data_IF_693606661838
#
_entry.id   IF_693606661838
#
_cell.length_a   1.000
_cell.length_b   1.000
_cell.length_c   1.000
_cell.angle_alpha   90.00
_cell.angle_beta   90.00
_cell.angle_gamma   90.00
#
_symmetry.space_group_name_H-M   'P 1'
#
loop_
_entity.id
_entity.type
_entity.pdbx_description
1 polymer ?
#
# COMPACT_ATOMS: atom_id res chain seq x y z
N UNK A 1 47.71 -56.58 9.72
CA UNK A 1 46.35 -55.82 10.19
C UNK A 1 45.65 -54.49 9.46
N UNK A 2 45.30 -54.07 8.77
CA UNK A 2 45.05 -52.59 7.98
C UNK A 2 44.22 -51.53 9.44
N UNK A 3 44.45 -50.69 9.62
CA UNK A 3 43.97 -49.99 10.38
C UNK A 3 43.93 -48.49 9.54
N UNK A 4 42.54 -47.93 9.83
CA UNK A 4 41.98 -46.81 8.70
C UNK A 4 41.97 -45.20 9.15
N UNK A 5 42.45 -44.69 8.02
CA UNK A 5 42.53 -43.41 8.54
C UNK A 5 40.81 -43.07 8.66
N UNK A 6 40.51 -42.64 9.39
CA UNK A 6 39.27 -42.13 9.25
C UNK A 6 39.03 -40.48 9.30
N UNK A 7 39.47 -39.54 7.81
CA UNK A 7 39.28 -38.02 7.96
C UNK A 7 37.74 -37.75 8.21
N UNK A 8 37.79 -37.66 9.38
CA UNK A 8 36.48 -36.70 10.06
C UNK A 8 36.63 -35.20 9.72
N UNK A 9 36.29 -35.02 8.54
CA UNK A 9 35.85 -33.67 8.04
C UNK A 9 34.85 -32.90 8.95
N UNK A 10 35.14 -32.12 10.22
CA UNK A 10 34.13 -31.60 10.38
C UNK A 10 33.91 -30.46 9.52
N UNK A 11 32.60 -30.79 9.26
CA UNK A 11 31.77 -29.34 7.89
C UNK A 11 31.91 -28.03 8.65
N UNK A 12 32.72 -27.49 9.02
CA UNK A 12 31.92 -26.27 10.11
C UNK A 12 31.33 -25.48 8.30
N UNK A 13 30.62 -25.71 8.02
CA UNK A 13 29.45 -24.85 7.38
C UNK A 13 29.79 -23.51 8.16
N UNK A 14 30.27 -21.84 7.54
CA UNK A 14 30.14 -20.96 8.57
C UNK A 14 28.83 -20.44 9.17
N UNK A 15 28.48 -20.53 10.54
CA UNK A 15 27.14 -19.79 10.55
C UNK A 15 27.20 -18.16 10.21
N UNK A 16 26.59 -18.08 8.74
CA UNK A 16 26.42 -16.66 8.55
C UNK A 16 25.57 -16.25 9.51
N UNK A 17 26.34 -15.18 10.42
CA UNK A 17 26.13 -14.56 10.99
C UNK A 17 25.25 -13.31 10.43
N UNK A 18 24.25 -13.30 10.74
CA UNK A 18 23.39 -12.20 9.36
C UNK A 18 23.23 -10.72 10.33
N UNK A 19 24.93 -10.09 10.15
CA UNK A 19 25.32 -8.78 10.70
C UNK A 19 24.60 -7.69 9.72
N UNK A 20 23.36 -7.41 9.99
CA UNK A 20 22.97 -6.14 9.75
C UNK A 20 23.66 -5.18 10.17
N UNK A 21 23.77 -3.80 9.55
CA UNK A 21 24.30 -2.78 10.31
C UNK A 21 23.78 -1.17 9.83
N UNK A 22 22.59 -1.13 9.44
CA UNK A 22 21.41 -0.27 9.38
C UNK A 22 20.17 -0.42 10.30
N UNK A 23 20.25 0.33 11.50
CA UNK A 23 19.56 0.60 12.65
C UNK A 23 18.43 1.44 12.04
N UNK A 24 17.22 1.41 11.94
CA UNK A 24 16.38 2.28 11.86
C UNK A 24 15.81 2.42 13.19
N UNK A 25 15.67 3.11 14.21
CA UNK A 25 14.14 3.87 14.98
C UNK A 25 13.52 4.44 14.82
N UNK A 26 12.12 4.22 14.70
CA UNK A 26 11.04 5.62 14.71
C UNK A 26 10.10 5.55 15.42
N UNK A 27 9.73 6.32 16.43
CA UNK A 27 8.84 6.73 17.36
C UNK A 27 7.81 7.85 16.71
N UNK A 28 6.25 7.42 17.22
CA UNK A 28 5.19 8.37 16.97
C UNK A 28 5.67 9.31 18.14
N UNK A 29 5.65 10.88 18.28
CA UNK A 29 6.13 11.77 19.32
C UNK A 29 4.69 11.76 20.21
N UNK A 30 4.37 10.70 20.57
CA UNK A 30 3.08 10.13 21.53
C UNK A 30 3.20 11.41 22.90
N UNK A 31 4.17 11.88 23.21
CA UNK A 31 4.19 13.03 24.24
C UNK A 31 3.96 13.89 23.94
N UNK A 32 3.46 14.16 22.59
CA UNK A 32 3.12 15.65 22.05
C UNK A 32 2.13 16.62 22.70
N UNK A 33 1.85 17.51 23.36
CA UNK A 33 0.04 17.84 23.96
C UNK A 33 -0.92 18.22 22.61
N UNK A 34 -0.83 17.41 21.13
CA UNK A 34 -1.55 17.02 20.07
C UNK A 34 -2.65 15.63 20.72
N UNK A 35 -1.72 14.92 21.19
CA UNK A 35 -2.24 13.85 21.36
C UNK A 35 -3.07 13.62 22.80
N UNK A 36 -3.25 14.66 23.19
CA UNK A 36 -4.67 14.77 24.53
C UNK A 36 -5.51 15.63 23.84
N UNK A 37 -5.66 16.04 22.86
CA UNK A 37 -6.42 16.65 21.67
C UNK A 37 -7.44 15.55 21.18
N UNK A 38 -6.36 14.62 21.26
CA UNK A 38 -7.12 13.46 19.86
C UNK A 38 -8.18 12.14 20.42
N UNK A 39 -9.18 12.11 20.13
CA UNK A 39 -9.77 10.82 20.14
C UNK A 39 -9.17 9.43 20.70
N UNK A 40 -8.99 8.65 21.53
CA UNK A 40 -9.14 7.41 21.83
C UNK A 40 -9.12 6.63 20.17
N UNK A 41 -10.00 6.64 19.94
CA UNK A 41 -10.43 5.93 18.36
C UNK A 41 -9.48 6.16 17.32
N UNK A 42 -9.13 7.32 17.06
CA UNK A 42 -8.36 8.07 16.38
C UNK A 42 -7.35 7.71 16.56
N UNK A 43 -6.38 7.74 17.70
CA UNK A 43 -5.04 7.30 17.86
C UNK A 43 -5.10 5.92 17.61
N UNK A 44 -5.94 4.85 18.04
CA UNK A 44 -5.47 3.90 17.61
C UNK A 44 -5.50 3.52 16.07
N UNK A 45 -6.44 4.44 15.15
CA UNK A 45 -6.67 4.30 13.88
C UNK A 45 -5.02 4.84 13.46
N UNK A 46 -4.67 5.71 13.85
CA UNK A 46 -3.14 6.30 13.77
C UNK A 46 -2.05 5.51 13.74
N UNK A 47 -2.31 4.44 15.36
CA UNK A 47 -0.83 3.88 14.94
C UNK A 47 -0.85 2.79 14.30
N UNK A 48 -2.55 2.18 13.94
CA UNK A 48 -2.37 1.10 12.97
C UNK A 48 -2.34 1.51 11.58
N UNK A 49 -2.49 2.31 11.53
CA UNK A 49 -2.14 3.50 9.75
C UNK A 49 -1.00 3.33 9.83
N UNK A 50 -0.02 4.18 10.99
CA UNK A 50 1.09 4.27 11.06
C UNK A 50 2.36 3.18 10.66
N UNK A 51 1.70 2.71 11.41
CA UNK A 51 2.82 0.59 11.39
C UNK A 51 2.23 -0.26 10.25
N UNK A 52 0.92 0.06 9.55
CA UNK A 52 1.01 -0.42 8.13
C UNK A 52 1.84 -0.13 7.03
N UNK A 53 1.90 1.41 6.98
CA UNK A 53 2.45 1.95 6.38
C UNK A 53 3.68 2.05 6.15
N UNK A 54 4.48 1.78 7.35
CA UNK A 54 5.77 1.76 7.56
C UNK A 54 6.35 0.15 7.57
N UNK A 55 5.66 -0.65 7.87
CA UNK A 55 5.95 -2.04 7.69
C UNK A 55 5.78 -2.25 5.91
N UNK A 56 4.88 -1.56 5.32
CA UNK A 56 5.06 -2.25 3.73
C UNK A 56 5.81 -1.26 3.12
N UNK A 57 6.50 0.33 3.46
CA UNK A 57 7.24 0.85 3.14
C UNK A 57 8.69 -0.40 2.77
N UNK A 58 8.95 -0.61 4.61
CA UNK A 58 10.31 -1.22 4.73
C UNK A 58 10.37 -2.33 4.07
N UNK A 59 9.46 -3.66 3.76
CA UNK A 59 9.93 -4.40 3.07
C UNK A 59 9.83 -4.05 1.42
N UNK A 60 9.31 -3.15 0.80
CA UNK A 60 9.63 -2.42 -0.26
C UNK A 60 11.07 -2.39 -0.54
N UNK A 61 11.94 -1.74 0.63
CA UNK A 61 12.77 -1.29 0.71
C UNK A 61 14.00 -2.49 1.45
N UNK A 62 13.43 -3.88 0.92
CA UNK A 62 14.39 -5.01 1.73
C UNK A 62 14.62 -4.82 3.08
N UNK A 63 13.86 -4.41 3.67
CA UNK A 63 13.83 -4.98 5.24
C UNK A 63 14.32 -6.34 5.51
N UNK A 64 15.41 -6.64 6.23
CA UNK A 64 15.72 -7.74 6.90
C UNK A 64 15.20 -8.21 8.13
N UNK A 65 15.09 -7.42 8.65
CA UNK A 65 14.19 -7.53 10.30
C UNK A 65 13.17 -6.48 10.52
N UNK A 66 11.90 -6.23 11.44
CA UNK A 66 11.86 -5.26 12.03
C UNK A 66 11.05 -5.96 13.24
N UNK A 67 10.96 -4.72 14.68
CA UNK A 67 10.45 -4.69 15.48
C UNK A 67 9.53 -3.81 16.20
N UNK A 68 8.31 -3.89 16.19
CA UNK A 68 7.36 -3.06 16.66
C UNK A 68 7.27 -3.33 18.50
N UNK A 69 7.75 -2.25 19.14
CA UNK A 69 7.43 -2.22 20.73
C UNK A 69 7.15 -1.19 20.74
N UNK A 70 6.33 -0.69 22.54
CA UNK A 70 5.64 -0.16 22.99
C UNK A 70 6.41 1.32 22.91
N UNK A 71 7.93 2.08 22.62
CA UNK A 71 8.70 2.22 22.42
C UNK A 71 9.28 2.86 20.88
N UNK A 72 8.42 2.40 19.82
CA UNK A 72 8.97 2.54 18.43
C UNK A 72 8.98 1.73 17.81
N UNK A 73 9.16 1.53 16.33
CA UNK A 73 9.08 0.61 15.82
C UNK A 73 10.83 0.71 15.38
N UNK A 74 11.79 -0.41 14.99
CA UNK A 74 12.49 -1.05 14.60
C UNK A 74 12.76 -1.43 13.31
N UNK A 75 13.98 -1.13 12.64
CA UNK A 75 13.94 -1.51 11.23
C UNK A 75 15.39 -1.84 11.00
N UNK A 76 16.10 -3.31 10.54
CA UNK A 76 17.14 -3.15 9.96
C UNK A 76 17.23 -3.72 8.55
N UNK A 77 18.36 -2.87 7.51
CA UNK A 77 18.79 -2.81 6.60
C UNK A 77 20.17 -3.17 6.16
N UNK A 78 20.37 -3.76 4.98
CA UNK A 78 22.16 -4.33 5.22
C UNK A 78 22.54 -3.05 4.13
N UNK A 79 21.96 -1.99 4.12
CA UNK A 79 22.30 -0.61 3.36
C UNK A 79 22.31 0.44 3.90
N UNK A 80 23.17 1.28 4.31
CA UNK A 80 22.60 2.74 4.61
C UNK A 80 21.80 3.76 3.79
N UNK A 81 22.40 3.24 2.73
CA UNK A 81 21.65 4.48 1.29
C UNK A 81 19.90 3.98 1.36
N UNK A 82 19.75 2.76 1.49
CA UNK A 82 18.49 2.17 1.57
C UNK A 82 17.81 2.57 2.57
N UNK A 83 18.08 2.91 3.72
CA UNK A 83 18.34 2.98 5.40
C UNK A 83 17.43 4.21 5.00
N UNK A 84 18.45 5.48 4.61
CA UNK A 84 18.06 6.95 4.51
C UNK A 84 17.10 6.49 3.64
N UNK A 85 17.03 6.26 2.56
CA UNK A 85 15.95 6.26 1.36
C UNK A 85 14.76 5.71 1.96
N UNK A 86 14.27 4.80 2.48
CA UNK A 86 13.49 4.63 3.33
C UNK A 86 12.76 5.16 4.09
N UNK A 87 13.60 5.55 5.23
CA UNK A 87 13.57 6.83 6.39
C UNK A 87 12.75 8.02 5.67
N UNK A 88 13.56 8.59 4.73
CA UNK A 88 12.74 9.83 3.85
C UNK A 88 11.62 9.68 3.17
N UNK A 89 11.21 8.60 2.92
CA UNK A 89 10.02 8.47 1.72
C UNK A 89 8.99 8.05 2.69
N UNK A 90 9.18 7.35 4.34
CA UNK A 90 8.45 6.84 5.20
C UNK A 90 7.93 8.52 6.25
N UNK A 91 8.89 9.67 6.34
CA UNK A 91 8.52 10.71 6.62
C UNK A 91 7.54 11.42 5.94
N UNK A 92 7.99 11.62 4.14
CA UNK A 92 6.95 12.19 3.57
C UNK A 92 5.72 11.61 2.98
N UNK A 93 5.27 10.18 3.23
CA UNK A 93 4.24 9.50 3.51
C UNK A 93 3.29 9.41 4.21
N UNK A 94 4.27 9.91 5.38
CA UNK A 94 3.32 9.30 7.14
C UNK A 94 2.83 11.15 6.92
N UNK A 95 3.50 12.12 6.15
CA UNK A 95 3.35 13.62 6.63
C UNK A 95 1.86 13.58 6.07
N UNK A 96 1.66 12.97 4.40
CA UNK A 96 0.88 13.07 3.56
C UNK A 96 -0.73 12.25 4.23
N UNK A 97 -0.46 11.19 4.69
CA UNK A 97 -1.19 10.05 5.21
C UNK A 97 -2.16 10.76 6.76
N UNK A 98 -1.35 11.30 7.33
CA UNK A 98 -1.86 12.14 8.62
C UNK A 98 -2.83 12.98 8.54
N UNK A 99 -2.48 14.18 7.57
CA UNK A 99 -3.67 14.92 7.16
C UNK A 99 -5.06 14.59 7.34
N UNK A 100 -5.41 13.72 6.55
CA UNK A 100 -6.41 12.99 6.41
C UNK A 100 -6.96 12.51 7.83
N UNK A 101 -6.34 12.22 8.61
CA UNK A 101 -6.33 11.27 9.93
C UNK A 101 -6.99 12.58 10.99
N UNK A 102 -7.29 13.47 10.47
CA UNK A 102 -7.47 14.58 12.09
C UNK A 102 -8.01 15.67 11.49
N UNK A 103 -8.62 15.61 10.40
CA UNK A 103 -9.66 16.08 9.70
C UNK A 103 -9.76 17.97 9.86
N UNK A 104 -8.56 18.50 10.22
CA UNK A 104 -8.54 19.93 9.86
C UNK A 104 -8.54 20.32 11.81
N UNK A 105 -8.35 20.03 13.07
CA UNK A 105 -8.33 20.11 13.70
C UNK A 105 -6.35 19.98 13.71
N UNK A 106 -5.76 21.03 13.44
CA UNK A 106 -4.71 21.40 13.06
C UNK A 106 -3.89 21.05 14.56
N UNK A 107 -3.65 19.37 15.00
CA UNK A 107 -2.74 18.70 15.78
C UNK A 107 -1.89 17.80 14.34
N UNK A 108 -0.63 18.34 14.30
CA UNK A 108 0.52 17.63 13.84
C UNK A 108 0.56 15.85 14.36
N UNK A 109 0.43 14.75 13.80
CA UNK A 109 1.15 13.78 14.39
C UNK A 109 2.51 13.25 13.79
N UNK A 110 3.49 13.96 14.30
CA UNK A 110 5.02 13.95 13.80
C UNK A 110 5.58 11.98 14.20
N UNK A 111 6.30 12.15 13.57
CA UNK A 111 7.59 11.44 14.16
C UNK A 111 8.74 11.59 13.98
N UNK A 112 9.53 10.55 14.85
CA UNK A 112 11.24 11.07 15.19
C UNK A 112 11.79 9.76 14.29
N UNK A 113 12.73 10.09 13.18
CA UNK A 113 13.94 8.98 12.96
C UNK A 113 14.80 9.33 13.37
N UNK A 114 15.79 8.08 13.74
CA UNK A 114 17.29 7.84 13.74
C UNK A 114 17.65 6.60 13.28
N UNK A 115 18.86 6.99 12.59
CA UNK A 115 19.39 5.93 11.93
C UNK A 115 21.25 5.98 12.09
N UNK A 116 21.40 4.32 12.36
CA UNK A 116 22.67 3.91 12.72
C UNK A 116 23.32 3.33 11.95
N UNK A 117 24.54 2.96 11.80
CA UNK A 117 25.22 1.83 11.29
C UNK A 117 26.09 1.45 11.86
N UNK A 118 26.32 -0.40 12.06
CA UNK A 118 26.65 -1.23 13.38
C UNK A 118 26.17 -2.25 13.47
N UNK A 119 26.99 -3.13 14.03
CA UNK A 119 26.90 -4.36 14.53
C UNK A 119 25.45 -4.86 14.73
N UNK A 120 24.68 -5.74 14.25
CA UNK A 120 23.49 -6.11 14.85
C UNK A 120 23.78 -7.93 14.92
N UNK A 121 23.10 -8.53 15.99
CA UNK A 121 23.50 -9.89 16.20
C UNK A 121 21.99 -10.80 16.39
N UNK A 122 21.43 -11.03 15.79
CA UNK A 122 20.09 -12.42 16.00
C UNK A 122 20.21 -13.03 17.22
N UNK A 123 19.41 -12.99 18.10
CA UNK A 123 19.34 -14.30 19.60
C UNK A 123 19.06 -15.43 18.86
N UNK A 124 19.35 -16.57 19.42
CA UNK A 124 19.01 -18.05 19.44
C UNK A 124 17.46 -17.82 19.31
N UNK A 125 16.82 -17.39 20.06
CA UNK A 125 15.05 -17.16 19.84
C UNK A 125 14.72 -16.28 18.86
N UNK A 126 13.66 -17.03 17.84
CA UNK A 126 13.76 -16.49 16.45
C UNK A 126 13.56 -15.19 15.71
N UNK A 127 12.94 -14.14 16.72
CA UNK A 127 12.93 -12.56 16.29
C UNK A 127 13.53 -11.77 17.24
N UNK A 128 14.65 -11.98 18.34
CA UNK A 128 15.03 -11.22 18.76
C UNK A 128 16.54 -10.65 18.39
N UNK A 129 16.84 -9.14 18.64
CA UNK A 129 18.42 -8.59 17.98
C UNK A 129 18.80 -7.90 19.18
N UNK A 130 19.92 -7.87 19.07
CA UNK A 130 20.60 -7.34 20.31
C UNK A 130 21.73 -6.62 19.18
N UNK A 131 22.23 -5.42 19.62
CA UNK A 131 23.49 -4.99 19.08
C UNK A 131 23.50 -3.53 19.32
N UNK A 132 24.95 -2.59 19.30
CA UNK A 132 25.58 -1.52 19.78
C UNK A 132 24.43 -0.59 18.51
N UNK A 133 24.02 -0.66 17.47
CA UNK A 133 23.17 -0.34 16.50
C UNK A 133 21.95 0.39 16.99
N UNK A 134 20.96 -1.19 17.44
CA UNK A 134 19.77 -0.23 17.43
C UNK A 134 19.83 0.32 19.20
N UNK A 135 20.72 0.21 20.01
CA UNK A 135 20.68 0.98 21.14
C UNK A 135 21.28 2.46 20.61
N UNK A 136 22.02 3.19 19.98
CA UNK A 136 22.17 4.15 19.62
C UNK A 136 21.27 4.81 18.50
N UNK A 137 20.70 4.45 17.37
CA UNK A 137 19.66 4.38 16.26
C UNK A 137 17.97 4.98 17.45
N UNK A 138 18.02 4.37 18.34
CA UNK A 138 16.99 4.54 19.72
C UNK A 138 17.38 6.34 20.09
N UNK A 139 18.64 6.24 20.39
CA UNK A 139 18.70 7.88 21.36
C UNK A 139 19.14 9.06 19.90
N UNK A 140 19.44 8.49 18.78
CA UNK A 140 19.44 9.41 17.74
C UNK A 140 18.34 9.94 17.67
N UNK A 141 17.12 8.77 17.35
CA UNK A 141 15.83 9.26 17.30
C UNK A 141 15.55 10.71 18.85
N UNK A 142 15.94 9.67 19.68
CA UNK A 142 14.90 10.61 20.90
C UNK A 142 15.86 12.15 20.69
N UNK A 143 17.05 12.26 19.93
CA UNK A 143 17.44 14.03 19.83
C UNK A 143 17.32 14.47 18.44
N UNK A 144 16.45 13.81 17.69
CA UNK A 144 15.54 14.01 16.33
C UNK A 144 14.49 15.16 16.55
N UNK A 145 14.52 15.91 15.72
CA UNK A 145 13.33 16.71 15.62
C UNK A 145 12.27 16.32 15.20
N UNK A 146 10.81 16.73 15.07
CA UNK A 146 10.09 15.97 14.64
C UNK A 146 9.82 16.17 13.16
N UNK A 147 9.50 14.85 12.63
CA UNK A 147 9.63 14.90 11.50
C UNK A 147 10.75 15.09 10.51
N UNK A 148 12.22 14.80 11.15
CA UNK A 148 13.92 14.56 10.75
C UNK A 148 14.42 13.29 10.80
N UNK A 149 14.93 13.24 9.93
CA UNK A 149 15.82 12.02 10.07
C UNK A 149 17.11 12.66 10.42
N UNK A 150 17.74 12.21 11.34
CA UNK A 150 18.64 12.41 12.44
C UNK A 150 19.74 11.12 11.93
N UNK A 151 20.75 11.16 11.67
CA UNK A 151 21.78 10.61 11.36
C UNK A 151 23.44 10.53 12.49
N UNK A 152 24.07 9.43 12.70
CA UNK A 152 25.44 9.61 12.99
C UNK A 152 25.80 9.71 11.66
N UNK A 153 27.67 10.64 12.59
CA UNK A 153 28.59 10.51 11.44
C UNK A 153 28.63 9.08 10.64
N UNK A 154 29.03 8.13 11.09
CA UNK A 154 29.31 6.55 10.73
C UNK A 154 28.52 6.39 9.41
N UNK A 155 26.81 6.69 9.44
CA UNK A 155 25.86 6.53 8.14
C UNK A 155 26.21 7.99 7.15
N UNK A 156 26.74 8.87 7.39
CA UNK A 156 27.50 9.71 6.77
C UNK A 156 28.53 9.27 5.79
N UNK A 157 29.51 8.34 6.39
CA UNK A 157 30.79 8.27 6.06
C UNK A 157 30.60 7.19 4.98
N UNK A 158 28.69 6.48 5.20
CA UNK A 158 29.01 5.35 4.57
C UNK A 158 28.14 5.73 3.13
N UNK A 159 26.99 6.52 3.48
CA UNK A 159 26.24 6.76 2.22
C UNK A 159 26.95 7.73 0.82
N UNK A 160 26.33 7.66 0.08
CA UNK A 160 26.78 8.36 -0.99
C UNK A 160 26.93 9.91 -0.88
N UNK A 161 27.23 10.69 -0.32
CA UNK A 161 27.19 11.99 0.13
C UNK A 161 27.06 12.98 -1.11
N UNK A 162 27.47 12.85 -2.12
CA UNK A 162 27.31 14.11 -3.04
C UNK A 162 25.30 13.84 -3.84
N UNK A 163 24.78 13.09 -3.48
CA UNK A 163 23.36 12.15 -3.24
C UNK A 163 22.44 12.56 -2.00
N UNK A 164 22.99 13.28 -1.13
CA UNK A 164 22.25 13.83 0.08
C UNK A 164 22.46 15.01 0.28
N UNK A 165 21.43 15.82 0.98
CA UNK A 165 21.50 17.17 1.17
C UNK A 165 21.39 16.87 2.71
N UNK A 166 22.71 17.37 3.24
CA UNK A 166 22.57 17.29 4.83
C UNK A 166 23.22 18.31 5.68
N UNK A 167 22.69 18.54 7.04
CA UNK A 167 23.22 20.15 7.85
C UNK A 167 23.66 19.33 9.43
N UNK A 168 25.05 19.78 9.44
CA UNK A 168 25.60 19.43 10.65
C UNK A 168 24.88 19.78 11.76
N UNK A 169 24.38 19.19 12.82
CA UNK A 169 23.14 19.46 14.37
C UNK A 169 23.82 20.27 15.18
N UNK A 170 24.80 19.00 15.68
CA UNK A 170 25.60 19.37 16.93
C UNK A 170 26.24 18.20 17.45
N UNK A 171 27.01 18.13 18.37
CA UNK A 171 27.58 16.92 19.22
C UNK A 171 26.31 16.69 20.29
N UNK A 172 26.43 15.34 20.47
CA UNK A 172 25.13 15.10 21.32
C UNK A 172 25.78 14.04 22.15
N UNK A 173 25.57 13.88 24.11
CA UNK A 173 25.59 13.18 24.48
C UNK A 173 25.02 11.66 24.89
N UNK A 174 25.41 10.77 24.14
CA UNK A 174 24.43 9.73 23.80
C UNK A 174 25.26 8.36 25.00
N UNK A 175 24.46 8.91 25.68
CA UNK A 175 25.08 7.81 27.28
C UNK A 175 24.84 6.14 27.07
N UNK A 176 25.60 5.84 27.60
CA UNK A 176 25.93 4.44 27.78
C UNK A 176 26.31 3.69 26.20
N UNK A 177 27.10 4.75 25.26
CA UNK A 177 28.04 4.08 24.35
C UNK A 177 29.45 4.25 24.62
N UNK A 178 30.72 3.74 23.88
CA UNK A 178 31.86 3.46 24.22
C UNK A 178 32.29 4.79 23.74
N UNK A 179 31.86 5.80 22.87
CA UNK A 179 31.90 7.20 22.21
C UNK A 179 30.73 8.03 22.64
N UNK A 180 31.00 8.53 24.13
CA UNK A 180 29.63 9.36 24.62
C UNK A 180 29.47 10.61 24.08
N UNK A 181 30.44 10.82 22.91
CA UNK A 181 29.80 12.35 22.33
C UNK A 181 29.88 11.81 21.35
N UNK A 182 28.90 12.25 19.81
CA UNK A 182 29.04 11.69 18.77
C UNK A 182 28.55 13.14 18.19
N UNK A 183 28.84 13.65 16.68
CA UNK A 183 28.27 14.82 16.14
C UNK A 183 26.64 13.79 15.01
N UNK A 184 25.86 14.44 15.09
CA UNK A 184 24.66 14.40 14.45
C UNK A 184 24.19 14.91 13.16
N UNK A 185 24.00 14.45 12.44
CA UNK A 185 23.44 15.05 10.84
C UNK A 185 22.16 14.85 10.61
N UNK A 186 21.23 15.78 10.28
CA UNK A 186 20.32 15.97 9.65
C UNK A 186 20.14 15.37 8.16
N UNK A 187 19.25 14.37 7.74
CA UNK A 187 19.51 14.39 6.20
C UNK A 187 18.30 14.82 6.02
N UNK A 188 18.26 16.04 4.73
CA UNK A 188 17.23 17.14 4.43
C UNK A 188 16.60 16.59 3.25
N UNK A 189 17.22 15.63 2.27
CA UNK A 189 16.50 15.05 1.03
C UNK A 189 17.60 14.01 0.09
N UNK A 190 17.30 13.97 -0.66
CA UNK A 190 18.39 13.06 -1.82
C UNK A 190 18.06 14.12 -2.81
N UNK A 191 19.42 14.60 -3.15
CA UNK A 191 19.29 14.69 -4.30
C UNK A 191 19.24 14.24 -5.91
N UNK A 192 18.27 14.73 -6.80
CA UNK A 192 17.89 13.99 -7.64
C UNK A 192 18.46 14.02 -8.92
N UNK A 193 19.42 15.47 -8.77
CA UNK A 193 19.66 15.97 -10.07
C UNK A 193 21.53 15.25 -9.94
N UNK A 194 22.24 15.46 -8.77
CA UNK A 194 23.23 15.00 -8.68
C UNK A 194 23.14 13.06 -8.82
N UNK A 195 21.90 12.43 -8.31
CA UNK A 195 21.55 10.87 -8.71
C UNK A 195 21.77 10.42 -9.66
N UNK A 196 20.63 11.13 -10.66
CA UNK A 196 20.80 11.08 -12.46
C UNK A 196 21.95 12.19 -13.11
N UNK A 197 22.61 12.66 -12.68
CA UNK A 197 23.96 12.98 -13.30
C UNK A 197 25.38 11.79 -12.98
N UNK A 198 24.95 10.81 -12.40
CA UNK A 198 26.16 9.97 -12.02
C UNK A 198 26.58 8.89 -13.51
N UNK A 199 27.76 8.93 -13.53
CA UNK A 199 28.05 8.13 -15.25
C UNK A 199 27.07 6.38 -14.82
N UNK A 200 26.51 5.75 -15.92
CA UNK A 200 26.05 4.78 -15.30
C UNK A 200 27.41 3.43 -15.02
N UNK A 201 28.70 3.35 -15.74
CA UNK A 201 29.20 3.02 -15.00
C UNK A 201 29.74 3.16 -14.37
N UNK A 202 29.25 3.78 -13.19
CA UNK A 202 29.64 3.90 -11.66
C UNK A 202 28.79 3.90 -10.70
N UNK A 203 27.36 3.70 -11.48
CA UNK A 203 26.37 3.14 -10.70
C UNK A 203 26.25 1.67 -10.19
N UNK A 204 25.72 1.32 -8.32
CA UNK A 204 26.01 -0.04 -7.95
C UNK A 204 24.60 -0.26 -8.52
N UNK A 205 24.34 -1.73 -7.70
CA UNK A 205 23.00 -2.64 -8.25
C UNK A 205 22.00 -1.84 -7.35
N UNK A 206 22.36 -0.97 -5.74
CA UNK A 206 21.29 0.28 -5.44
C UNK A 206 21.23 1.02 -5.49
N UNK A 207 22.06 1.87 -6.25
CA UNK A 207 22.11 3.13 -6.97
C UNK A 207 20.71 2.96 -7.80
N UNK A 208 20.77 2.04 -9.06
CA UNK A 208 19.56 1.55 -10.02
C UNK A 208 18.53 1.33 -9.11
N UNK A 209 18.69 0.23 -8.39
CA UNK A 209 17.24 0.13 -7.39
C UNK A 209 16.75 1.27 -7.21
N UNK A 210 17.15 2.24 -5.97
CA UNK A 210 16.61 3.21 -5.27
C UNK A 210 16.47 4.45 -6.77
N UNK A 211 17.27 4.93 -7.73
CA UNK A 211 16.83 5.45 -8.59
C UNK A 211 15.42 4.91 -9.31
N UNK A 212 15.14 3.71 -9.48
CA UNK A 212 13.72 3.05 -10.23
C UNK A 212 12.59 3.57 -9.08
N UNK A 213 13.03 2.94 -7.58
CA UNK A 213 12.13 3.24 -6.47
C UNK A 213 11.93 4.72 -6.46
N UNK A 214 12.28 5.85 -7.04
CA UNK A 214 12.36 7.30 -6.67
C UNK A 214 11.07 7.52 -7.64
N UNK A 215 11.29 6.83 -9.17
CA UNK A 215 10.18 6.84 -10.50
C UNK A 215 9.07 7.33 -9.51
N UNK A 216 8.39 7.94 -10.24
CA UNK A 216 6.43 8.24 -10.51
C UNK A 216 6.42 7.90 -11.58
N UNK A 217 5.69 6.58 -12.46
CA UNK A 217 5.49 6.25 -12.88
C UNK A 217 4.30 6.99 -13.80
N UNK A 218 3.48 7.96 -14.49
CA UNK A 218 2.63 8.16 -14.96
C UNK A 218 2.46 7.95 -16.36
N UNK A 219 3.32 7.90 -17.42
CA UNK A 219 3.20 7.28 -18.69
C UNK A 219 3.74 6.31 -18.74
N UNK A 220 4.11 5.82 -19.95
CA UNK A 220 4.52 4.29 -21.17
C UNK A 220 6.32 4.92 -20.66
N UNK A 221 6.76 6.36 -20.94
CA UNK A 221 8.13 6.31 -21.10
C UNK A 221 8.92 6.68 -19.83
N UNK A 222 8.01 6.92 -18.94
CA UNK A 222 8.03 6.78 -17.42
C UNK A 222 8.60 5.16 -17.08
N UNK A 223 7.34 4.82 -17.35
CA UNK A 223 7.25 3.28 -16.98
C UNK A 223 8.55 2.24 -17.97
N UNK A 224 9.09 2.33 -18.78
CA UNK A 224 10.80 1.95 -19.64
C UNK A 224 11.63 2.55 -18.84
N UNK A 225 12.00 3.78 -18.34
CA UNK A 225 12.45 4.28 -17.33
C UNK A 225 12.80 3.37 -15.88
N UNK A 226 11.75 3.04 -15.47
CA UNK A 226 11.75 2.79 -14.09
C UNK A 226 12.07 1.25 -14.38
N UNK A 227 11.36 0.29 -15.71
CA UNK A 227 11.82 -0.90 -15.94
C UNK A 227 13.44 -1.11 -16.40
N UNK A 228 14.00 -0.34 -16.86
CA UNK A 228 15.01 -0.12 -17.18
C UNK A 228 16.24 -0.39 -16.04
N UNK A 229 15.93 0.75 -14.79
CA UNK A 229 17.04 0.86 -13.81
C UNK A 229 16.49 -0.47 -13.02
N UNK A 230 15.33 -1.38 -12.77
CA UNK A 230 15.29 -2.27 -12.49
C UNK A 230 16.14 -3.59 -12.93
N UNK A 231 16.09 -3.58 -14.55
CA UNK A 231 16.95 -4.56 -15.51
C UNK A 231 18.40 -4.19 -15.12
N UNK A 232 18.99 -3.27 -14.62
CA UNK A 232 20.53 -2.77 -14.55
C UNK A 232 20.63 -2.90 -12.95
N UNK A 233 19.68 -2.90 -12.85
CA UNK A 233 20.30 -3.65 -11.20
C UNK A 233 20.50 -4.99 -10.71
N UNK A 234 19.27 -5.55 -11.81
CA UNK A 234 19.56 -7.29 -11.52
C UNK A 234 20.88 -7.65 -12.61
N UNK A 235 21.51 -6.85 -13.53
CA UNK A 235 22.86 -7.38 -14.31
C UNK A 235 23.71 -7.20 -13.07
N UNK A 236 24.31 -5.87 -12.29
CA UNK A 236 24.61 -5.91 -11.28
C UNK A 236 24.63 -7.27 -10.27
N UNK A 237 23.49 -7.25 -10.02
CA UNK A 237 23.38 -8.10 -8.61
C UNK A 237 21.86 -8.91 -8.96
N UNK A 238 22.31 -10.11 -9.47
CA UNK A 238 21.10 -11.32 -10.10
C UNK A 238 19.95 -11.66 -9.18
N UNK A 239 20.68 -11.38 -8.02
CA UNK A 239 19.92 -12.14 -6.07
C UNK A 239 19.75 -10.96 -5.53
N UNK A 240 19.00 -10.13 -6.37
CA UNK A 240 18.13 -9.11 -5.63
C UNK A 240 16.33 -8.82 -5.64
N UNK A 241 15.68 -9.94 -4.47
CA UNK A 241 14.48 -10.03 -4.78
C UNK A 241 13.58 -8.99 -4.75
N UNK A 242 13.98 -7.62 -4.62
CA UNK A 242 13.11 -6.32 -4.08
C UNK A 242 13.07 -6.12 -6.11
N UNK A 243 14.48 -6.01 -6.37
CA UNK A 243 14.15 -5.34 -8.14
C UNK A 243 13.48 -6.51 -8.62
N UNK A 244 14.01 -8.19 -8.68
CA UNK A 244 12.60 -8.81 -9.31
C UNK A 244 11.31 -8.21 -8.87
N UNK A 245 10.72 -8.24 -7.95
CA UNK A 245 9.35 -7.98 -7.33
C UNK A 245 8.71 -7.02 -7.46
N UNK A 246 9.93 -5.76 -7.82
CA UNK A 246 9.59 -4.13 -8.82
C UNK A 246 9.28 -4.08 -10.20
N UNK A 247 10.75 -4.86 -10.75
CA UNK A 247 10.16 -5.10 -11.95
C UNK A 247 8.96 -6.15 -12.67
N UNK A 248 8.60 -7.17 -11.88
CA UNK A 248 7.65 -8.08 -11.80
C UNK A 248 6.31 -6.97 -11.89
N UNK A 249 6.16 -6.20 -10.82
CA UNK A 249 5.32 -5.06 -10.82
C UNK A 249 4.86 -4.22 -12.36
N UNK A 250 6.39 -3.76 -12.77
CA UNK A 250 6.36 -2.90 -14.11
C UNK A 250 5.75 -3.77 -15.57
N UNK A 251 6.33 -4.68 -15.48
CA UNK A 251 5.95 -5.78 -16.62
C UNK A 251 4.81 -5.79 -16.72
N UNK A 252 4.06 -6.77 -15.21
CA UNK A 252 2.52 -6.53 -15.27
C UNK A 252 2.04 -5.55 -15.60
N UNK A 253 2.13 -4.62 -15.15
CA UNK A 253 1.61 -2.65 -15.79
C UNK A 253 1.80 -2.76 -17.36
N UNK A 254 2.73 -3.17 -17.94
CA UNK A 254 2.85 -3.27 -18.84
C UNK A 254 1.97 -4.38 -20.06
N UNK A 255 1.18 -5.34 -19.33
CA UNK A 255 1.03 -6.37 -20.28
C UNK A 255 1.77 -8.02 -20.27
N UNK A 256 2.89 -7.91 -19.72
CA UNK A 256 4.11 -8.07 -20.53
C UNK A 256 3.90 -9.47 -19.25
N UNK A 257 2.44 -10.46 -18.83
CA UNK A 257 2.16 -11.17 -17.68
C UNK A 257 3.44 -12.55 -17.60
N UNK A 258 3.81 -13.24 -18.66
CA UNK A 258 4.74 -14.04 -18.50
C UNK A 258 5.83 -13.96 -17.80
N UNK A 259 6.20 -12.58 -18.08
CA UNK A 259 7.57 -11.74 -17.89
C UNK A 259 7.25 -12.00 -16.83
N UNK A 260 6.37 -11.01 -15.85
CA UNK A 260 5.96 -10.53 -14.73
C UNK A 260 5.78 -11.86 -13.86
N UNK A 261 5.22 -12.98 -14.24
CA UNK A 261 5.14 -14.18 -13.70
C UNK A 261 6.72 -14.78 -13.04
N UNK A 262 7.42 -15.05 -14.14
CA UNK A 262 9.10 -15.03 -14.11
C UNK A 262 9.88 -14.31 -12.69
N UNK A 263 9.81 -13.19 -12.90
CA UNK A 263 9.82 -12.16 -11.70
C UNK A 263 9.47 -12.26 -10.44
N UNK A 264 8.28 -12.50 -10.55
CA UNK A 264 8.00 -12.84 -8.66
C UNK A 264 8.14 -14.54 -8.53
N UNK A 265 8.85 -15.11 -9.39
CA UNK A 265 9.13 -16.64 -9.05
C UNK A 265 10.58 -16.12 -8.73
N UNK A 266 11.33 -15.44 -9.16
CA UNK A 266 12.62 -15.71 -8.69
C UNK A 266 12.80 -14.66 -7.59
N UNK A 267 11.86 -13.82 -7.46
CA UNK A 267 11.56 -13.03 -6.09
C UNK A 267 11.48 -13.41 -4.88
N UNK A 268 10.22 -14.71 -4.69
CA UNK A 268 10.16 -15.55 -3.91
C UNK A 268 10.73 -16.66 -3.17
N UNK A 269 11.62 -17.04 -4.57
CA UNK A 269 12.77 -18.10 -4.59
C UNK A 269 13.48 -17.66 -4.04
N UNK A 270 14.30 -16.14 -4.07
CA UNK A 270 15.21 -15.94 -3.11
C UNK A 270 15.22 -15.26 -2.03
N UNK A 271 13.80 -15.38 -1.91
CA UNK A 271 13.44 -14.56 -0.49
C UNK A 271 11.90 -14.80 0.00
N UNK A 272 11.88 -16.33 0.76
CA UNK A 272 10.92 -16.87 0.66
C UNK A 272 9.93 -16.34 2.07
N UNK A 273 10.37 -15.35 2.67
CA UNK A 273 9.61 -14.56 3.49
C UNK A 273 9.46 -13.15 3.24
N UNK A 274 9.58 -12.84 1.48
CA UNK A 274 8.94 -11.56 1.24
C UNK A 274 7.62 -11.39 0.80
N UNK A 275 6.91 -10.60 2.05
CA UNK A 275 5.10 -10.94 1.56
C UNK A 275 4.13 -10.15 0.28
N UNK A 276 5.43 -9.13 0.26
CA UNK A 276 4.64 -7.82 -1.47
C UNK A 276 5.25 -8.98 -2.26
N UNK A 277 6.29 -9.72 -2.22
CA UNK A 277 6.58 -10.58 -3.90
C UNK A 277 5.31 -12.06 -3.61
N UNK A 278 5.24 -12.53 -3.09
CA UNK A 278 3.41 -13.22 -2.66
C UNK A 278 2.50 -12.45 -3.08
N UNK A 279 2.38 -11.21 -2.37
CA UNK A 279 0.74 -10.14 -2.59
C UNK A 279 1.24 -10.25 -4.04
N UNK A 280 1.84 -9.47 -4.44
CA UNK A 280 1.89 -9.11 -6.12
C UNK A 280 1.72 -10.45 -7.04
N UNK A 281 2.63 -11.41 -6.70
CA UNK A 281 2.52 -12.64 -6.99
C UNK A 281 1.06 -13.00 -7.79
N UNK A 282 0.27 -13.25 -6.17
CA UNK A 282 -1.12 -13.63 -5.83
C UNK A 282 -2.15 -12.69 -7.12
N UNK A 283 -1.93 -11.31 -6.86
CA UNK A 283 -2.84 -10.75 -8.14
C UNK A 283 -2.88 -10.86 -9.18
N UNK A 284 -1.63 -11.18 -10.08
CA UNK A 284 -1.13 -11.49 -11.22
C UNK A 284 -1.92 -13.25 -11.50
N UNK A 285 -2.10 -13.74 -10.56
CA UNK A 285 -2.62 -15.24 -10.67
C UNK A 285 -4.10 -15.21 -10.63
N UNK A 286 -4.74 -13.85 -10.56
CA UNK A 286 -6.06 -13.45 -9.99
C UNK A 286 -6.54 -13.20 -11.84
N UNK A 287 -5.51 -12.47 -12.17
CA UNK A 287 -5.66 -11.76 -13.09
C UNK A 287 -5.52 -12.41 -14.56
N UNK A 288 -4.92 -13.69 -14.24
CA UNK A 288 -5.05 -14.97 -15.35
C UNK A 288 -5.62 -16.22 -14.50
N UNK A 289 -6.72 -16.01 -14.12
CA UNK A 289 -7.83 -16.56 -13.97
C UNK A 289 -7.21 -18.46 -13.18
N UNK A 290 -6.48 -18.38 -12.11
CA UNK A 290 -5.71 -18.79 -11.02
C UNK A 290 -5.86 -18.74 -9.48
N UNK A 291 -7.58 -18.44 -9.07
CA UNK A 291 -7.75 -18.11 -8.10
C UNK A 291 -7.17 -19.00 -6.90
N UNK A 292 -6.94 -20.51 -6.93
CA UNK A 292 -6.68 -21.16 -5.83
C UNK A 292 -5.25 -20.90 -6.00
N UNK A 293 -4.60 -21.04 -6.54
CA UNK A 293 -2.61 -20.67 -6.45
C UNK A 293 -2.53 -19.24 -5.95
N UNK A 294 -3.71 -18.54 -6.69
CA UNK A 294 -3.79 -16.39 -6.09
C UNK A 294 -3.71 -16.72 -4.81
N UNK A 295 -4.80 -17.48 -3.71
CA UNK A 295 -4.94 -17.70 -2.18
C UNK A 295 -4.19 -18.43 -1.55
N UNK A 296 -3.53 -19.59 -2.09
CA UNK A 296 -2.15 -20.00 -1.93
C UNK A 296 -0.83 -18.95 -1.58
N UNK A 297 -0.80 -17.89 -2.43
CA UNK A 297 0.60 -17.57 -2.14
C UNK A 297 -0.34 -15.63 -1.51
N UNK A 298 -1.35 -15.42 -1.32
CA UNK A 298 -1.72 -14.10 -0.61
C UNK A 298 -1.86 -15.13 1.27
N UNK A 299 -2.21 -16.54 1.72
CA UNK A 299 -2.05 -17.07 2.73
C UNK A 299 -0.79 -17.02 3.06
N UNK A 300 0.40 -17.48 2.30
CA UNK A 300 1.82 -17.18 2.69
C UNK A 300 2.64 -15.24 2.85
N UNK A 301 1.49 -14.80 1.89
CA UNK A 301 1.77 -13.16 2.17
C UNK A 301 1.88 -13.19 3.84
N UNK A 302 0.54 -13.35 4.47
CA UNK A 302 0.18 -13.36 5.73
C UNK A 302 0.90 -14.03 6.12
N UNK A 303 1.03 -15.44 6.07
CA UNK A 303 2.31 -15.95 7.01
C UNK A 303 3.33 -15.23 7.36
N UNK A 304 3.96 -14.58 6.38
CA UNK A 304 5.28 -14.23 6.43
C UNK A 304 4.66 -12.69 7.20
N UNK A 305 3.76 -11.92 6.87
CA UNK A 305 3.14 -10.78 7.69
C UNK A 305 1.79 -10.96 8.01
N UNK A 306 1.17 -11.01 8.87
CA UNK A 306 0.14 -11.63 9.52
C UNK A 306 -1.05 -10.20 9.58
N UNK A 307 -0.58 -9.29 9.62
CA UNK A 307 -1.05 -7.64 9.22
C UNK A 307 -1.00 -7.09 8.04
N UNK A 308 -1.12 -8.13 7.04
CA UNK A 308 -0.96 -7.55 5.41
C UNK A 308 -2.38 -7.49 5.12
N UNK A 309 -2.98 -6.31 5.73
CA UNK A 309 -4.47 -6.02 4.99
C UNK A 309 -5.09 -5.85 3.77
N UNK A 310 -3.99 -5.85 2.88
CA UNK A 310 -4.52 -5.82 1.34
C UNK A 310 -4.56 -7.57 0.73
N UNK A 311 -3.81 -8.33 1.56
CA UNK A 311 -4.09 -9.90 1.52
C UNK A 311 -5.49 -10.34 1.57
N UNK A 312 -5.34 -9.90 3.06
CA UNK A 312 -6.70 -10.25 3.94
C UNK A 312 -8.22 -9.83 3.04
N UNK A 313 -8.35 -9.00 2.34
CA UNK A 313 -9.15 -8.26 1.88
C UNK A 313 -9.29 -8.98 0.37
N UNK A 314 -8.12 -9.46 -0.14
CA UNK A 314 -8.07 -10.19 -1.28
C UNK A 314 -8.48 -11.49 -1.08
N UNK A 315 -7.87 -12.26 -0.08
CA UNK A 315 -8.39 -13.95 0.39
C UNK A 315 -10.82 -13.53 0.70
N UNK A 316 -10.62 -12.59 1.48
CA UNK A 316 -12.09 -12.03 1.90
C UNK A 316 -13.07 -12.40 0.14
N UNK A 317 -12.17 -11.43 -0.60
CA UNK A 317 -12.90 -11.46 -1.86
C UNK A 317 -13.02 -12.82 -2.63
N UNK A 318 -11.87 -13.81 -2.73
CA UNK A 318 -11.72 -15.14 -2.91
C UNK A 318 -12.48 -15.75 -2.48
N UNK A 319 -13.00 -16.13 -1.25
CA UNK A 319 -13.94 -16.92 -0.31
C UNK A 319 -15.38 -16.43 -0.30
N UNK A 320 -15.76 -14.94 -0.54
CA UNK A 320 -17.22 -14.78 -1.03
C UNK A 320 -17.31 -14.81 -2.29
N UNK A 321 -16.37 -15.21 -3.50
CA UNK A 321 -17.12 -15.82 -4.92
C UNK A 321 -16.89 -17.41 -4.72
N UNK A 322 -16.19 -17.82 -4.01
CA UNK A 322 -16.39 -19.98 -3.82
C UNK A 322 -17.41 -20.02 -2.84
N UNK A 323 -18.33 -18.85 -2.18
CA UNK A 323 -19.41 -19.16 -1.43
C UNK A 323 -19.28 -19.31 -0.06
N UNK A 324 -17.81 -19.47 0.68
CA UNK A 324 -17.51 -19.42 1.62
C UNK A 324 -17.72 -18.19 2.70
N UNK A 325 -19.11 -18.05 2.82
CA UNK A 325 -19.18 -16.51 3.93
C UNK A 325 -18.54 -16.37 5.08
N UNK A 326 -18.39 -17.89 5.85
CA UNK A 326 -17.67 -17.65 7.04
C UNK A 326 -16.04 -17.26 7.03
N UNK A 327 -15.41 -17.60 5.97
CA UNK A 327 -13.78 -17.17 6.11
C UNK A 327 -13.74 -15.94 5.70
N UNK A 328 -15.01 -15.54 4.44
CA UNK A 328 -14.69 -14.62 4.19
C UNK A 328 -15.16 -13.46 4.95
N UNK A 329 -15.88 -13.37 5.61
CA UNK A 329 -16.14 -12.40 7.03
C UNK A 329 -15.23 -11.95 8.18
N UNK A 330 -14.64 -13.96 8.36
CA UNK A 330 -13.40 -13.68 9.26
C UNK A 330 -12.35 -12.46 8.83
N UNK A 331 -12.08 -12.66 7.25
CA UNK A 331 -10.77 -11.71 6.87
C UNK A 331 -11.54 -10.22 6.61
N UNK A 332 -12.95 -9.72 6.06
CA UNK A 332 -13.08 -8.76 6.29
C UNK A 332 -12.93 -8.07 7.85
N UNK A 333 -13.56 -8.72 8.87
CA UNK A 333 -13.33 -8.38 10.72
C UNK A 333 -11.82 -8.31 10.39
N UNK A 334 -10.78 -9.47 10.37
CA UNK A 334 -9.37 -9.29 10.74
C UNK A 334 -8.80 -7.83 10.37
N UNK A 335 -9.30 -7.51 8.73
CA UNK A 335 -8.75 -6.32 7.84
C UNK A 335 -9.39 -4.87 8.96
N UNK A 336 -10.48 -4.93 9.13
CA UNK A 336 -10.68 -3.52 9.67
C UNK A 336 -10.22 -3.61 11.95
N UNK A 337 -10.19 -5.05 12.20
CA UNK A 337 -9.55 -4.78 13.15
C UNK A 337 -7.79 -4.19 13.40
N UNK A 338 -7.44 -4.89 12.05
CA UNK A 338 -5.90 -4.30 12.09
C UNK A 338 -6.00 -2.70 11.72
N UNK A 339 -6.58 -2.14 11.12
CA UNK A 339 -6.90 -1.14 9.98
C UNK A 339 -8.13 -0.15 10.25
N UNK A 340 -8.66 0.11 11.63
CA UNK A 340 -10.06 0.47 11.31
C UNK A 340 -10.87 1.82 10.62
N UNK A 341 -9.43 2.52 10.06
CA UNK A 341 -9.90 3.66 9.72
C UNK A 341 -9.59 3.69 8.11
N UNK A 342 -9.90 2.03 7.35
CA UNK A 342 -9.98 1.80 6.17
C UNK A 342 -11.05 1.91 5.60
N UNK A 343 -11.63 2.81 5.10
CA UNK A 343 -12.88 2.72 3.87
C UNK A 343 -13.31 2.06 3.17
N UNK A 344 -12.33 1.48 2.19
CA UNK A 344 -12.01 0.55 1.22
C UNK A 344 -12.86 -0.67 1.79
N UNK A 345 -12.05 -1.23 2.56
CA UNK A 345 -12.28 -1.97 3.85
C UNK A 345 -13.90 -2.12 4.44
N UNK A 346 -14.17 -1.03 4.88
CA UNK A 346 -15.86 -0.68 4.98
C UNK A 346 -16.86 -0.81 4.10
N UNK A 347 -16.41 -0.39 2.67
CA UNK A 347 -17.02 -0.19 1.74
C UNK A 347 -17.69 -2.00 1.21
N UNK A 348 -16.33 -2.40 1.07
CA UNK A 348 -16.19 -3.90 0.41
C UNK A 348 -16.71 -5.26 1.56
N UNK A 349 -16.90 -4.85 2.84
CA UNK A 349 -17.25 -5.50 3.25
C UNK A 349 -18.92 -5.23 3.64
N UNK A 350 -19.20 -4.20 3.83
CA UNK A 350 -20.76 -3.66 3.11
C UNK A 350 -21.41 -4.18 2.12
N UNK A 351 -20.75 -4.17 0.80
CA UNK A 351 -21.17 -5.25 0.06
C UNK A 351 -21.40 -6.89 0.38
N UNK A 352 -20.22 -7.15 0.78
CA UNK A 352 -20.60 -8.74 1.21
C UNK A 352 -21.57 -8.81 1.86
N UNK A 353 -21.70 -7.86 2.92
CA UNK A 353 -23.00 -8.39 4.32
C UNK A 353 -24.24 -8.08 3.70
N UNK A 354 -24.31 -7.18 2.56
CA UNK A 354 -26.15 -7.02 1.85
C UNK A 354 -26.01 -8.50 0.74
N UNK A 355 -25.17 -8.33 -0.16
CA UNK A 355 -25.30 -9.72 -0.69
C UNK A 355 -25.44 -11.23 0.09
N UNK A 356 -24.83 -10.99 1.28
CA UNK A 356 -24.93 -12.23 2.03
C UNK A 356 -26.61 -11.84 3.17
N UNK A 357 -27.09 -10.37 3.04
CA UNK A 357 -28.57 -10.81 3.64
C UNK A 357 -28.57 -9.73 4.99
N UNK A 358 -27.82 -9.36 4.88
CA UNK A 358 -27.68 -8.69 6.74
C UNK A 358 -27.43 -7.07 6.39
N UNK A 359 -28.54 -6.50 5.22
CA UNK A 359 -28.28 -5.02 5.17
C UNK A 359 -28.38 -3.55 6.69
N UNK A 360 -28.71 -4.36 7.57
CA UNK A 360 -28.37 -3.72 8.94
C UNK A 360 -27.19 -3.34 8.75
N UNK A 361 -26.47 -4.37 8.75
CA UNK A 361 -24.48 -4.50 9.01
C UNK A 361 -24.07 -3.84 7.96
N UNK A 362 -24.79 -4.42 6.89
CA UNK A 362 -24.10 -3.24 5.75
C UNK A 362 -24.14 -2.18 5.61
N UNK A 363 -25.27 -1.51 6.17
CA UNK A 363 -25.62 -0.09 6.44
C UNK A 363 -24.70 0.68 7.22
N UNK A 364 -24.39 -0.14 8.45
CA UNK A 364 -23.10 0.41 9.32
C UNK A 364 -22.34 0.75 8.86
N UNK A 365 -21.65 -0.42 8.32
CA UNK A 365 -20.15 -0.30 7.46
C UNK A 365 -20.46 0.76 5.96
N UNK A 366 -21.03 0.84 5.30
CA UNK A 366 -21.73 2.00 4.58
C UNK A 366 -21.46 3.29 5.00
N UNK A 367 -22.05 4.06 6.52
CA UNK A 367 -22.03 4.93 6.89
C UNK A 367 -20.61 5.29 7.46
N UNK A 368 -19.75 4.19 8.43
CA UNK A 368 -18.63 4.34 8.32
C UNK A 368 -17.22 4.53 7.56
N UNK A 369 -17.38 3.69 6.06
CA UNK A 369 -16.52 4.13 5.09
C UNK A 369 -16.72 5.54 5.24
N UNK A 370 -18.13 6.31 4.88
CA UNK A 370 -18.60 7.62 4.63
C UNK A 370 -18.11 8.65 5.65
N UNK A 371 -17.88 8.15 6.62
CA UNK A 371 -17.51 9.06 8.02
C UNK A 371 -15.83 9.65 7.88
N UNK A 372 -15.75 7.95 7.62
CA UNK A 372 -14.04 8.23 7.20
C UNK A 372 -13.45 8.78 5.83
N UNK A 373 -14.09 8.50 4.89
CA UNK A 373 -14.00 9.54 3.58
C UNK A 373 -15.24 9.82 2.70
N UNK A 374 -15.50 11.27 3.43
CA UNK A 374 -16.97 11.61 3.05
C UNK A 374 -17.23 12.09 1.40
N UNK A 375 -15.96 12.22 0.65
CA UNK A 375 -16.20 12.21 -0.51
C UNK A 375 -15.58 10.53 -1.37
N UNK A 376 -15.68 9.31 -1.13
CA UNK A 376 -15.83 8.09 -1.38
C UNK A 376 -17.50 7.71 -2.57
N UNK A 377 -17.03 8.08 -3.95
CA UNK A 377 -18.17 7.77 -4.70
C UNK A 377 -19.05 6.49 -4.65
N UNK A 378 -17.84 5.49 -4.69
CA UNK A 378 -18.12 3.89 -4.63
C UNK A 378 -19.17 3.45 -3.49
N UNK A 379 -18.83 4.33 -2.33
CA UNK A 379 -19.44 4.09 -0.98
C UNK A 379 -21.04 4.29 -1.03
N UNK A 380 -21.09 5.63 -1.47
CA UNK A 380 -22.17 6.66 -1.42
C UNK A 380 -22.64 6.18 -2.91
N UNK A 381 -22.73 5.75 -3.47
CA UNK A 381 -22.89 4.59 -4.99
C UNK A 381 -23.48 3.27 -4.25
N UNK A 382 -23.11 2.72 -3.65
CA UNK A 382 -23.49 0.96 -2.83
C UNK A 382 -24.29 1.33 -1.90
N UNK A 383 -24.74 2.18 -1.32
CA UNK A 383 -24.91 2.67 -0.30
C UNK A 383 -26.78 3.52 -0.55
N UNK A 384 -26.33 4.22 -1.49
CA UNK A 384 -27.73 4.34 -2.50
C UNK A 384 -28.77 3.34 -2.56
N UNK A 385 -27.55 2.12 -3.60
CA UNK A 385 -28.24 1.00 -3.93
C UNK A 385 -29.01 0.35 -2.88
N UNK A 386 -28.55 0.00 -1.37
CA UNK A 386 -29.47 -0.68 -0.45
C UNK A 386 -30.29 0.04 -0.05
N UNK A 387 -30.17 1.16 -0.37
CA UNK A 387 -31.71 2.37 0.19
C UNK A 387 -32.95 2.82 -0.47
N UNK A 388 -32.03 2.25 -1.74
CA UNK A 388 -33.72 2.76 -3.40
C UNK A 388 -35.04 1.71 -2.56
N UNK A 389 -35.04 0.21 -2.29
CA UNK A 389 -36.30 -0.15 -2.04
C UNK A 389 -36.87 0.53 -0.67
N UNK A 390 -36.26 1.28 0.35
CA UNK A 390 -36.17 1.10 1.80
C UNK A 390 -36.48 3.31 2.05
N UNK A 391 -35.72 3.84 1.29
CA UNK A 391 -35.95 4.93 1.13
C UNK A 391 -35.06 5.96 -0.10
N UNK A 392 -36.14 6.40 -0.92
CA UNK A 392 -35.75 6.62 -2.45
C UNK A 392 -35.09 8.31 -2.15
N UNK A 393 -35.68 9.13 -1.37
CA UNK A 393 -34.85 10.55 -1.19
C UNK A 393 -33.31 10.12 -0.52
N UNK A 394 -33.00 9.28 0.16
CA UNK A 394 -31.77 9.05 0.69
C UNK A 394 -31.04 8.28 -0.44
N UNK A 395 -31.66 7.66 -1.18
CA UNK A 395 -30.82 7.00 -2.13
C UNK A 395 -30.35 8.04 -3.34
N UNK A 396 -31.56 8.52 -3.57
CA UNK A 396 -31.15 9.65 -4.52
C UNK A 396 -29.99 10.86 -4.19
N UNK A 397 -30.00 11.29 -2.85
CA UNK A 397 -29.18 12.35 -2.10
C UNK A 397 -27.57 11.26 -2.48
N UNK A 398 -27.79 10.10 -1.73
CA UNK A 398 -25.83 9.20 -1.81
C UNK A 398 -25.82 9.01 -4.04
N UNK A 399 -26.75 9.09 -4.35
CA UNK A 399 -26.70 9.35 -5.82
C UNK A 399 -26.17 10.75 -6.17
N UNK A 400 -26.50 11.33 -5.85
CA UNK A 400 -25.82 12.94 -5.87
C UNK A 400 -24.63 13.48 -5.89
N UNK A 401 -24.52 12.87 -4.17
CA UNK A 401 -23.53 12.73 -3.74
C UNK A 401 -21.86 11.92 -4.34
N UNK A 402 -21.82 10.62 -4.98
CA UNK A 402 -21.25 9.75 -5.71
C UNK A 402 -20.88 10.61 -6.69
N UNK A 403 -21.90 10.84 -7.47
CA UNK A 403 -21.68 12.29 -9.17
C UNK A 403 -20.69 13.60 -8.40
N UNK A 404 -21.11 13.90 -7.31
CA UNK A 404 -20.59 15.40 -7.17
C UNK A 404 -19.06 14.71 -6.87
N UNK A 405 -18.98 13.33 -6.41
CA UNK A 405 -16.91 12.61 -6.43
C UNK A 405 -16.62 12.58 -7.34
N UNK A 406 -17.07 11.82 -8.20
CA UNK A 406 -17.17 10.91 -9.63
C UNK A 406 -18.15 11.69 -10.63
N UNK A 407 -17.85 12.53 -11.78
CA UNK A 407 -18.81 13.30 -12.59
C UNK A 407 -19.15 12.43 -13.74
N UNK A 408 -18.05 11.18 -13.95
CA UNK A 408 -18.26 10.84 -15.28
C UNK A 408 -18.99 8.70 -14.89
N UNK A 409 -19.21 8.44 -13.44
CA UNK A 409 -19.77 7.51 -13.02
C UNK A 409 -21.03 6.95 -13.31
N UNK A 410 -20.97 6.05 -14.59
CA UNK A 410 -21.71 5.97 -15.10
C UNK A 410 -23.10 4.95 -14.65
N UNK A 411 -22.36 4.07 -13.75
CA UNK A 411 -23.30 3.01 -13.18
C UNK A 411 -23.85 4.22 -12.25
N UNK A 412 -23.40 5.24 -11.62
CA UNK A 412 -24.71 6.25 -10.72
C UNK A 412 -25.41 6.68 -11.15
N UNK A 413 -25.06 7.29 -12.82
CA UNK A 413 -26.13 8.04 -13.43
C UNK A 413 -27.14 7.20 -14.47
N UNK A 414 -26.98 5.98 -14.65
CA UNK A 414 -27.84 5.31 -15.10
C UNK A 414 -28.82 4.94 -13.72
N UNK A 415 -28.26 4.52 -12.72
CA UNK A 415 -29.19 4.25 -11.34
C UNK A 415 -30.28 5.19 -11.07
N UNK A 416 -29.68 6.75 -11.32
CA UNK A 416 -30.37 7.78 -10.36
C UNK A 416 -31.08 8.25 -11.72
N UNK A 417 -30.78 7.77 -12.98
CA UNK A 417 -31.83 8.20 -14.02
C UNK A 417 -33.43 7.36 -14.19
N UNK A 418 -33.16 6.19 -13.41
CA UNK A 418 -33.81 4.76 -13.20
C UNK A 418 -34.75 5.63 -12.05
N UNK A 419 -34.38 5.96 -10.76
CA UNK A 419 -35.05 6.59 -10.04
C UNK A 419 -35.66 7.88 -10.26
N UNK A 420 -34.95 8.90 -11.10
CA UNK A 420 -36.49 9.86 -11.79
C UNK A 420 -37.24 9.73 -12.72
N UNK A 421 -36.66 8.27 -13.27
CA UNK A 421 -37.86 7.90 -14.51
C UNK A 421 -38.95 7.37 -13.57
N UNK A 422 -38.84 6.96 -12.04
CA UNK A 422 -40.09 6.44 -11.88
C UNK A 422 -40.57 7.26 -10.98
N UNK A 423 -40.21 8.18 -10.54
CA UNK A 423 -40.53 9.78 -10.16
C UNK A 423 -41.14 10.75 -11.11
N UNK A 424 -40.91 10.38 -12.18
CA UNK A 424 -41.57 11.20 -13.53
C UNK A 424 -40.77 12.57 -13.55
N UNK A 425 -39.91 12.55 -12.87
CA UNK A 425 -38.65 13.63 -13.62
C UNK A 425 -37.77 13.01 -15.02
N UNK A 426 -38.70 12.77 -15.75
CA UNK A 426 -38.09 12.50 -16.78
C UNK A 426 -37.26 13.04 -17.90
N UNK A 427 -37.40 14.77 -17.72
CA UNK A 427 -35.94 15.41 -18.38
C UNK A 427 -34.84 15.09 -17.83
N UNK A 428 -35.08 15.64 -16.54
CA UNK A 428 -33.40 15.03 -15.39
C UNK A 428 -32.90 13.69 -15.77
N UNK A 429 -33.92 12.71 -15.69
CA UNK A 429 -33.96 11.32 -15.96
C UNK A 429 -32.65 11.12 -17.73
N UNK A 430 -33.13 11.42 -18.52
CA UNK A 430 -32.91 11.73 -19.82
C UNK A 430 -31.49 12.17 -19.77
N UNK A 431 -31.08 13.49 -19.05
CA UNK A 431 -29.70 13.66 -18.78
C UNK A 431 -28.76 13.00 -18.27
N UNK A 432 -29.14 12.24 -17.35
CA UNK A 432 -28.20 10.93 -16.59
C UNK A 432 -27.97 10.16 -17.51
N UNK A 433 -29.08 9.44 -18.14
CA UNK A 433 -28.65 8.08 -19.05
C UNK A 433 -27.60 8.87 -20.22
N UNK A 434 -28.56 9.78 -20.96
CA UNK A 434 -27.20 10.44 -22.02
C UNK A 434 -25.57 10.59 -21.61
N UNK A 435 -25.38 10.96 -20.11
CA UNK A 435 -24.28 11.30 -19.64
C UNK A 435 -23.40 9.58 -19.16
N UNK A 436 -24.27 8.81 -18.79
CA UNK A 436 -24.33 7.37 -18.76
C UNK A 436 -23.54 7.09 -19.75
N UNK A 437 -24.35 6.57 -21.49
CA UNK A 437 -23.99 6.69 -22.40
C UNK A 437 -22.66 7.24 -22.81
N UNK A 438 -22.54 8.39 -22.35
CA UNK A 438 -20.92 9.28 -22.96
C UNK A 438 -19.75 8.58 -22.35
N UNK A 439 -20.13 8.03 -21.16
CA UNK A 439 -19.12 7.90 -20.56
C UNK A 439 -18.70 6.27 -20.53
N UNK A 440 -19.80 5.37 -21.09
CA UNK A 440 -19.30 3.88 -21.36
C UNK A 440 -20.74 3.80 -22.59
N UNK A 441 -20.09 4.15 -23.73
CA UNK A 441 -20.81 3.72 -24.59
C UNK A 441 -20.82 2.70 -25.25
N UNK A 442 -20.57 1.39 -24.89
CA UNK A 442 -20.28 -0.19 -24.72
C UNK A 442 -21.57 -0.75 -24.03
N UNK A 443 -22.48 0.01 -23.05
CA UNK A 443 -23.13 -0.37 -22.25
C UNK A 443 -24.45 -0.41 -22.74
N UNK A 444 -24.87 -1.50 -23.29
CA UNK A 444 -26.33 -2.26 -23.81
C UNK A 444 -27.69 -1.53 -22.61
N UNK A 445 -27.64 -1.48 -20.95
CA UNK A 445 -28.53 -1.18 -20.01
C UNK A 445 -28.48 0.02 -20.17
N UNK A 446 -27.91 0.81 -20.25
CA UNK A 446 -28.02 2.45 -20.61
C UNK A 446 -28.93 3.08 -21.42
N UNK A 447 -28.84 2.06 -22.68
CA UNK A 447 -29.57 2.45 -23.88
C UNK A 447 -30.80 2.03 -23.70
N UNK A 448 -31.14 0.79 -23.37
CA UNK A 448 -32.71 0.42 -23.20
C UNK A 448 -33.34 1.34 -21.97
N UNK A 449 -32.55 1.61 -20.85
CA UNK A 449 -33.34 2.25 -19.80
C UNK A 449 -33.69 3.91 -20.46
N UNK A 450 -32.69 4.42 -21.44
CA UNK A 450 -33.23 5.28 -21.99
C UNK A 450 -34.26 5.56 -23.40
N UNK A 451 -34.36 4.21 -23.55
CA UNK A 451 -35.32 3.76 -24.90
C UNK A 451 -36.86 3.85 -24.11
N UNK A 452 -36.55 2.96 -23.46
CA UNK A 452 -38.04 3.55 -22.17
C UNK A 452 -38.83 4.50 -21.51
N UNK A 453 -37.66 5.45 -21.52
CA UNK A 453 -38.24 6.83 -21.07
C UNK A 453 -38.50 7.38 -22.29
N UNK A 454 -37.87 7.62 -23.47
CA UNK A 454 -38.30 8.42 -24.63
C UNK A 454 -39.57 7.52 -24.93
N UNK A 455 -40.09 6.32 -24.93
CA UNK A 455 -41.02 5.29 -25.45
C UNK A 455 -42.58 6.17 -24.03
N UNK A 456 -42.20 6.50 -22.95
CA UNK A 456 -42.67 7.10 -22.02
C UNK A 456 -43.24 8.51 -22.37
N UNK A 457 -42.33 8.99 -22.72
CA UNK A 457 -42.32 10.35 -23.38
C UNK A 457 -43.14 10.47 -24.23
N UNK A 458 -43.29 9.35 -25.43
CA UNK A 458 -44.31 9.43 -26.80
C UNK A 458 -42.73 9.76 -27.70
N UNK A 459 -42.07 9.86 -27.39
CA UNK A 459 -40.82 10.15 -28.25
C UNK A 459 -40.63 8.46 -29.33
N UNK A 460 -41.40 8.56 -29.81
CA UNK A 460 -41.30 6.69 -30.68
C UNK A 460 -39.93 6.25 -31.48
N UNK A 461 -39.97 7.48 -32.01
CA UNK A 461 -38.70 7.88 -33.00
C UNK A 461 -37.68 6.99 -32.09
N UNK A 462 -37.21 7.78 -31.44
CA UNK A 462 -36.00 7.68 -31.15
C UNK A 462 -35.96 6.85 -29.99
N UNK A 463 -36.50 6.42 -29.29
CA UNK A 463 -37.03 5.28 -28.65
C UNK A 463 -36.49 3.62 -29.76
N UNK A 464 -37.31 4.00 -30.38
CA UNK A 464 -36.66 2.93 -31.29
C UNK A 464 -36.18 2.44 -31.77
N UNK A 465 -34.93 3.76 -32.35
CA UNK A 465 -33.81 4.06 -32.45
C UNK A 465 -32.39 3.47 -31.29
N UNK A 466 -32.57 4.17 -30.16
CA UNK A 466 -31.68 3.84 -28.90
C UNK A 466 -32.12 2.64 -28.14
N UNK A 467 -33.05 1.88 -28.79
CA UNK A 467 -33.30 0.42 -28.28
C UNK A 467 -32.78 -0.91 -29.20
N UNK A 468 -32.64 -0.40 -30.98
CA UNK A 468 -32.03 -1.03 -31.58
C UNK A 468 -30.85 -0.84 -31.04
N UNK A 469 -30.14 -0.21 -30.68
CA UNK A 469 -28.45 -0.09 -30.72
C UNK A 469 -28.20 -0.91 -29.42
N UNK A 470 -29.00 -0.77 -28.02
CA UNK A 470 -29.01 -1.55 -27.20
C UNK A 470 -29.07 -3.32 -27.55
N UNK A 471 -29.55 -3.64 -27.91
CA UNK A 471 -29.98 -4.90 -28.92
C UNK A 471 -28.43 -5.03 -29.61
N UNK A 472 -27.94 -4.31 -30.19
CA UNK A 472 -26.42 -4.48 -31.28
C UNK A 472 -25.16 -4.50 -29.95
N UNK A 473 -25.65 -3.90 -29.32
CA UNK A 473 -24.31 -4.33 -28.13
C UNK A 473 -24.80 -4.97 -27.20
N UNK A 474 -25.97 -6.04 -27.29
CA UNK A 474 -25.94 -7.12 -26.61
C UNK A 474 -25.48 -8.18 -27.24
N UNK A 475 -25.53 -8.26 -28.80
CA UNK A 475 -25.03 -9.70 -29.29
C UNK A 475 -24.05 -9.48 -29.88
N UNK A 476 -23.13 -8.58 -29.90
CA UNK A 476 -21.76 -8.83 -30.01
C UNK A 476 -20.73 -8.83 -28.90
#
# INVERSE_FOLDING_TARGET
MRLDMSRDRFNFRPLRMDIYFAAVFTDLVRHSAVWNTVSRDTITSAIAEYRYLSQTLASQYGRRHENFTGDGHLYLFESADVAVHFSLKLIAYWKQRRRHLTAGQANDLPIRVGCHFGECSRMHDDHAWIGRALNIAKRVESCAEPDTLFVTQTILDLIDLPVYLFQEVDVFELKGDFLPRRHLYRIVSVDHAALAGRSEERMTAEDWFLKGAGMTAADEKELAGERHCYEKALELRADYPEAHNNLGVILKAAGHRTAAEARYRDAVRLWPQYPEAHYNFAILLEETDRPDEAAAHYRLALKCRPGHVDALLRLAGLFDQWGDRFEAHQHFQEALRLRPGFAEAHNNFAVFLEKNGDAGAAEAHYRQALQLRSDYAEAHYNYAMLLEARDVEAAESHYRAALSSSPNYAEAHNNLGVLLHEKGAFMEARSHYLTAIRSRPGDPQSYRNLALLLAAMGEQEQADRYARKANELSSG
#
